data_IF_646367415012
#
_entry.id   IF_646367415012
#
_cell.length_a   1.000
_cell.length_b   1.000
_cell.length_c   1.000
_cell.angle_alpha   90.00
_cell.angle_beta   90.00
_cell.angle_gamma   90.00
#
_symmetry.space_group_name_H-M   'P 1'
#
loop_
_entity.id
_entity.type
_entity.pdbx_description
1 polymer ?
#
# COMPACT_ATOMS: atom_id res chain seq x y z
N UNK A 1 37.65 52.96 -10.84
CA UNK A 1 37.36 52.75 -10.10
C UNK A 1 35.85 51.40 -10.26
N UNK A 2 34.89 52.27 -11.22
CA UNK A 2 33.87 51.80 -11.02
C UNK A 2 33.53 50.79 -11.99
N UNK A 3 34.61 50.55 -12.93
CA UNK A 3 34.82 49.01 -14.22
C UNK A 3 34.85 47.84 -14.00
N UNK A 4 36.07 48.36 -12.35
CA UNK A 4 36.71 47.16 -11.68
C UNK A 4 35.28 46.23 -10.82
N UNK A 5 34.52 46.90 -10.26
CA UNK A 5 33.10 46.39 -10.02
C UNK A 5 32.06 45.32 -10.50
N UNK A 6 32.04 46.36 -11.75
CA UNK A 6 31.07 45.52 -12.55
C UNK A 6 31.74 44.03 -12.85
N UNK A 7 32.76 43.96 -13.04
CA UNK A 7 33.66 43.06 -13.59
C UNK A 7 33.62 41.93 -12.57
N UNK A 8 33.65 42.16 -11.43
CA UNK A 8 33.64 41.20 -10.13
C UNK A 8 32.48 40.83 -9.83
N UNK A 9 31.26 41.58 -9.93
CA UNK A 9 29.90 41.65 -10.24
C UNK A 9 29.03 40.09 -11.45
N UNK A 10 29.58 40.37 -12.28
CA UNK A 10 29.26 39.62 -13.77
C UNK A 10 30.25 38.41 -13.59
N UNK A 11 31.27 38.28 -12.46
CA UNK A 11 31.91 37.13 -12.48
C UNK A 11 31.36 36.18 -11.65
N UNK A 12 30.88 36.90 -10.36
CA UNK A 12 29.77 36.41 -9.15
C UNK A 12 29.05 35.54 -9.65
N UNK A 13 27.83 36.68 -10.61
CA UNK A 13 26.64 36.34 -10.96
C UNK A 13 26.95 35.22 -12.40
N UNK A 14 27.73 34.60 -12.58
CA UNK A 14 28.07 33.42 -13.54
C UNK A 14 28.76 32.49 -12.39
N UNK A 15 29.63 32.15 -11.40
CA UNK A 15 29.64 31.44 -10.68
C UNK A 15 28.06 30.52 -9.89
N UNK A 16 27.66 31.94 -9.37
CA UNK A 16 26.00 31.11 -9.06
C UNK A 16 24.98 30.72 -10.08
N UNK A 17 25.71 30.89 -10.88
CA UNK A 17 24.63 30.41 -11.91
C UNK A 17 25.38 29.25 -12.35
N UNK A 18 26.45 28.80 -12.91
CA UNK A 18 27.15 27.33 -13.11
C UNK A 18 26.65 26.52 -11.87
N UNK A 19 26.90 26.92 -10.16
CA UNK A 19 26.78 26.00 -9.28
C UNK A 19 25.16 25.52 -9.27
N UNK A 20 24.16 25.93 -10.01
CA UNK A 20 23.10 25.09 -10.39
C UNK A 20 22.89 24.21 -11.05
N UNK A 21 23.49 23.33 -12.05
CA UNK A 21 24.12 23.13 -12.73
C UNK A 21 24.27 21.63 -12.38
N UNK A 22 25.39 21.53 -11.38
CA UNK A 22 25.57 20.16 -11.16
C UNK A 22 24.58 19.07 -10.09
N UNK A 23 23.62 18.51 -10.68
CA UNK A 23 22.79 17.84 -9.58
C UNK A 23 23.70 16.62 -10.38
N UNK A 24 24.51 15.85 -9.24
CA UNK A 24 25.23 14.63 -9.26
C UNK A 24 23.70 13.58 -9.23
N UNK A 25 23.24 13.15 -10.32
CA UNK A 25 22.31 12.67 -11.38
C UNK A 25 23.14 11.40 -10.67
N UNK A 26 22.87 10.29 -9.57
CA UNK A 26 23.38 9.41 -9.62
C UNK A 26 22.32 8.29 -9.71
N UNK A 27 22.56 7.44 -11.67
CA UNK A 27 21.42 6.79 -12.03
C UNK A 27 21.89 5.30 -11.41
N UNK A 28 21.08 4.53 -10.93
CA UNK A 28 21.51 3.33 -10.25
C UNK A 28 21.77 2.02 -11.82
N UNK A 29 22.62 1.13 -11.55
CA UNK A 29 22.75 0.02 -12.44
C UNK A 29 22.17 -0.84 -12.44
N UNK A 30 20.99 -1.09 -11.65
CA UNK A 30 20.00 -2.12 -11.42
C UNK A 30 18.60 -1.94 -11.43
N UNK A 31 18.08 -0.53 -11.45
CA UNK A 31 17.02 0.28 -11.48
C UNK A 31 16.90 1.53 -12.34
N UNK A 32 16.88 1.73 -13.50
CA UNK A 32 16.68 2.91 -14.07
C UNK A 32 15.55 3.68 -15.11
N UNK A 33 15.76 4.53 -15.51
CA UNK A 33 14.73 4.89 -16.55
C UNK A 33 15.08 4.60 -17.97
N UNK A 34 15.13 4.53 -18.48
CA UNK A 34 15.46 4.42 -20.16
C UNK A 34 14.66 5.50 -20.77
N UNK A 35 15.16 5.71 -21.91
CA UNK A 35 14.77 7.15 -22.71
C UNK A 35 13.77 7.88 -23.34
N UNK A 36 12.86 6.02 -22.80
CA UNK A 36 11.33 6.07 -23.26
C UNK A 36 10.61 6.72 -21.51
N UNK A 37 11.22 7.30 -20.73
CA UNK A 37 10.92 7.04 -19.40
C UNK A 37 10.29 5.93 -18.41
N UNK A 38 10.40 4.17 -19.06
CA UNK A 38 10.07 3.02 -18.82
C UNK A 38 11.18 3.17 -17.55
N UNK A 39 10.52 2.23 -16.72
CA UNK A 39 11.60 1.90 -15.45
C UNK A 39 12.17 0.23 -16.22
N UNK A 40 13.11 0.04 -15.96
CA UNK A 40 14.07 -0.79 -16.25
C UNK A 40 14.91 -1.84 -15.23
N UNK A 41 14.46 -3.07 -14.97
CA UNK A 41 15.02 -3.79 -13.98
C UNK A 41 16.37 -5.17 -14.90
N UNK A 42 17.30 -4.27 -14.32
CA UNK A 42 18.43 -4.99 -14.57
C UNK A 42 18.64 -6.55 -13.51
N UNK A 43 18.59 -7.17 -14.45
CA UNK A 43 19.07 -9.09 -13.88
C UNK A 43 20.78 -9.33 -13.84
N UNK A 44 20.88 -9.77 -12.56
CA UNK A 44 22.19 -10.27 -12.81
C UNK A 44 22.38 -11.73 -13.76
N UNK A 45 23.29 -12.96 -13.55
CA UNK A 45 23.45 -13.67 -13.84
C UNK A 45 23.03 -14.39 -13.66
N UNK A 46 22.13 -14.94 -12.65
CA UNK A 46 21.57 -16.02 -12.22
C UNK A 46 20.00 -15.68 -12.52
N UNK A 47 19.75 -14.38 -12.53
CA UNK A 47 18.38 -13.95 -13.29
C UNK A 47 17.37 -13.27 -12.33
N UNK A 48 18.57 -13.12 -11.49
CA UNK A 48 17.56 -12.40 -9.99
C UNK A 48 17.54 -10.85 -10.27
N UNK A 49 16.58 -10.07 -9.90
CA UNK A 49 16.48 -8.47 -10.03
C UNK A 49 15.80 -8.38 -9.00
N UNK A 50 15.50 -7.00 -8.65
CA UNK A 50 14.77 -5.96 -7.90
C UNK A 50 13.61 -6.32 -8.00
N UNK A 51 12.31 -6.91 -7.01
CA UNK A 51 11.13 -7.24 -7.80
C UNK A 51 10.24 -6.04 -8.07
N UNK A 52 9.37 -6.07 -9.00
CA UNK A 52 8.55 -5.27 -9.42
C UNK A 52 7.34 -5.14 -9.01
N UNK A 53 7.50 -3.87 -8.28
CA UNK A 53 6.06 -3.38 -7.60
C UNK A 53 5.25 -2.60 -8.40
N UNK A 54 5.11 -2.73 -9.27
CA UNK A 54 4.13 -1.66 -9.79
C UNK A 54 2.73 -2.50 -10.03
N UNK A 55 2.57 -3.67 -9.78
CA UNK A 55 1.68 -4.42 -9.56
C UNK A 55 0.80 -4.37 -8.48
N UNK A 56 1.02 -3.91 -7.18
CA UNK A 56 0.34 -3.60 -5.77
C UNK A 56 -0.81 -2.83 -6.54
N UNK A 57 -1.56 -2.74 -5.22
CA UNK A 57 -2.72 -1.96 -4.67
C UNK A 57 -3.70 -2.26 -5.41
N UNK A 58 -4.88 -1.34 -5.28
CA UNK A 58 -6.06 -1.73 -5.92
C UNK A 58 -6.12 -1.78 -7.74
N UNK A 59 -6.55 -3.51 -7.90
CA UNK A 59 -6.73 -3.60 -9.67
C UNK A 59 -5.30 -3.81 -10.12
N UNK A 60 -4.24 -3.99 -9.53
CA UNK A 60 -2.46 -4.30 -9.31
C UNK A 60 -2.35 -2.28 -9.74
N UNK A 61 -3.08 -2.05 -9.20
CA UNK A 61 -2.60 -0.30 -9.62
C UNK A 61 -2.77 0.20 -10.82
N UNK A 62 -3.49 -0.22 -11.74
CA UNK A 62 -3.64 -0.01 -12.93
C UNK A 62 -5.38 0.97 -13.05
N UNK A 63 -5.79 0.63 -12.01
CA UNK A 63 -7.47 1.54 -12.37
C UNK A 63 -7.36 2.76 -10.74
N UNK A 64 -8.22 3.57 -11.10
CA UNK A 64 -8.44 4.43 -9.98
C UNK A 64 -9.28 3.72 -8.94
N UNK A 65 -8.65 4.10 -7.50
CA UNK A 65 -9.76 3.93 -6.64
C UNK A 65 -10.94 4.17 -6.79
N UNK A 66 -12.13 3.17 -6.53
CA UNK A 66 -13.45 3.90 -6.57
C UNK A 66 -13.78 4.56 -5.46
N UNK A 67 -14.98 6.10 -6.31
CA UNK A 67 -15.05 6.54 -5.09
C UNK A 67 -16.61 6.16 -4.79
N UNK A 68 -16.82 5.26 -3.59
CA UNK A 68 -17.92 4.70 -3.37
C UNK A 68 -19.08 5.80 -2.65
N UNK A 69 -20.24 5.78 -2.81
CA UNK A 69 -21.32 6.47 -2.65
C UNK A 69 -21.18 6.25 -0.43
N UNK A 70 -20.83 7.51 0.49
CA UNK A 70 -21.35 8.09 1.57
C UNK A 70 -22.66 7.49 2.00
N UNK A 71 -22.60 6.19 2.84
CA UNK A 71 -23.67 5.90 3.18
C UNK A 71 -23.98 6.32 5.03
N UNK A 72 -22.82 6.64 5.37
CA UNK A 72 -22.78 7.37 7.27
C UNK A 72 -21.80 8.42 7.25
N UNK A 73 -22.03 9.32 8.05
CA UNK A 73 -20.60 9.90 8.31
C UNK A 73 -21.03 10.22 10.09
N UNK A 74 -20.07 10.07 10.42
CA UNK A 74 -19.94 10.51 12.36
C UNK A 74 -18.68 11.61 12.25
N UNK A 75 -19.32 12.01 13.66
CA UNK A 75 -17.94 12.92 13.73
C UNK A 75 -17.34 12.65 15.54
N UNK A 76 -16.18 12.96 15.40
CA UNK A 76 -15.32 12.72 16.47
C UNK A 76 -16.21 12.62 18.02
N UNK A 77 -16.00 11.99 19.15
CA UNK A 77 -16.69 12.47 20.48
C UNK A 77 -15.37 12.40 21.12
N UNK A 78 -15.86 13.03 22.74
CA UNK A 78 -14.30 12.94 23.33
C UNK A 78 -14.29 11.86 24.07
N UNK A 79 -13.10 11.81 24.21
CA UNK A 79 -12.03 10.55 25.09
C UNK A 79 -12.30 9.42 23.66
N UNK A 80 -12.34 7.93 23.95
CA UNK A 80 -12.23 7.09 23.44
C UNK A 80 -13.31 7.07 22.23
N UNK A 81 -13.04 6.99 20.90
CA UNK A 81 -13.99 6.41 19.92
C UNK A 81 -13.94 5.33 19.12
N UNK A 82 -13.25 4.69 19.92
CA UNK A 82 -13.46 2.83 19.47
C UNK A 82 -14.96 2.49 19.36
N UNK A 83 -15.57 2.15 20.64
CA UNK A 83 -16.82 1.81 20.02
C UNK A 83 -17.95 2.72 19.31
N UNK A 84 -17.38 4.02 19.21
CA UNK A 84 -18.00 5.05 18.36
C UNK A 84 -17.83 4.66 17.07
N UNK A 85 -16.41 4.25 16.32
CA UNK A 85 -16.46 3.77 15.07
C UNK A 85 -16.83 2.98 14.57
N UNK A 86 -16.65 1.50 15.82
CA UNK A 86 -16.98 -0.03 15.05
C UNK A 86 -18.51 0.59 15.20
N UNK A 87 -19.67 0.62 16.22
CA UNK A 87 -20.89 0.33 15.52
C UNK A 87 -21.19 1.13 14.12
N UNK A 88 -20.44 2.49 14.01
CA UNK A 88 -20.59 2.45 12.48
C UNK A 88 -20.37 2.13 11.19
N UNK A 89 -18.97 1.22 11.59
CA UNK A 89 -18.46 0.57 11.04
C UNK A 89 -19.66 -1.23 10.82
N UNK A 90 -20.18 -1.76 11.85
CA UNK A 90 -21.08 -2.50 12.27
C UNK A 90 -22.29 -2.49 11.06
N UNK A 91 -22.80 -0.83 11.50
CA UNK A 91 -24.20 -0.38 10.58
C UNK A 91 -23.53 -0.41 8.98
N UNK A 92 -22.78 0.00 9.06
CA UNK A 92 -21.69 -0.41 7.26
C UNK A 92 -22.29 -1.43 6.58
N UNK A 93 -21.60 -2.64 7.50
CA UNK A 93 -21.60 -3.57 7.44
C UNK A 93 -22.50 -4.47 7.42
N UNK A 94 -23.79 -4.19 7.84
CA UNK A 94 -25.04 -4.76 7.25
C UNK A 94 -25.96 -4.16 6.33
N UNK A 95 -25.51 -3.71 5.56
CA UNK A 95 -26.34 -2.92 4.30
C UNK A 95 -25.50 -3.78 3.43
N UNK A 96 -26.78 -4.54 2.14
CA UNK A 96 -26.72 -5.24 1.39
C UNK A 96 -25.46 -4.32 0.66
N UNK A 97 -25.13 -5.52 -0.36
CA UNK A 97 -24.11 -5.41 -1.32
C UNK A 97 -24.83 -5.10 -2.51
N UNK A 98 -24.12 -3.52 -3.08
CA UNK A 98 -24.34 -3.14 -4.73
C UNK A 98 -24.07 -3.94 -5.44
N UNK A 99 -24.49 -3.37 -7.00
CA UNK A 99 -24.44 -4.31 -8.04
C UNK A 99 -22.80 -4.00 -8.46
N UNK A 100 -22.08 -2.85 -7.91
CA UNK A 100 -20.63 -2.80 -8.07
C UNK A 100 -19.70 -3.73 -6.60
N UNK A 101 -20.63 -4.52 -5.88
CA UNK A 101 -20.37 -5.24 -4.89
C UNK A 101 -19.63 -4.28 -3.46
N UNK A 102 -20.37 -2.91 -3.46
CA UNK A 102 -20.15 -2.43 -2.14
C UNK A 102 -21.00 -2.17 -1.72
N UNK A 103 -20.78 -2.14 -0.27
CA UNK A 103 -22.00 -2.02 0.47
C UNK A 103 -21.95 0.05 0.91
N UNK A 104 -20.85 0.89 1.31
CA UNK A 104 -21.08 1.52 1.29
C UNK A 104 -19.84 2.65 1.96
N UNK A 105 -19.67 3.90 1.89
CA UNK A 105 -18.97 4.27 2.41
C UNK A 105 -19.12 5.20 3.83
N UNK A 106 -18.31 4.70 5.30
CA UNK A 106 -18.26 5.62 6.42
C UNK A 106 -17.48 6.47 6.07
N UNK A 107 -17.69 7.87 6.46
CA UNK A 107 -16.92 8.56 6.44
C UNK A 107 -16.76 9.29 7.74
N UNK A 108 -15.51 9.45 7.98
CA UNK A 108 -14.90 9.86 9.42
C UNK A 108 -14.99 11.49 9.17
N UNK A 109 -15.39 12.75 9.43
CA UNK A 109 -15.71 13.77 9.59
C UNK A 109 -14.50 14.35 10.26
N UNK A 110 -14.16 15.79 9.68
CA UNK A 110 -12.34 16.13 10.29
C UNK A 110 -12.82 16.41 11.81
N UNK A 111 -11.91 15.48 12.31
CA UNK A 111 -11.33 16.26 13.80
C UNK A 111 -10.70 15.18 14.35
N UNK A 112 -10.04 15.08 15.48
CA UNK A 112 -9.60 13.92 16.24
C UNK A 112 -9.96 12.70 16.75
N UNK A 113 -9.81 11.96 16.10
CA UNK A 113 -10.51 10.10 16.74
C UNK A 113 -8.90 9.48 17.66
N UNK A 114 -9.57 9.74 18.81
CA UNK A 114 -8.60 8.69 19.56
C UNK A 114 -9.52 7.25 19.93
N UNK A 115 -8.44 6.54 19.26
CA UNK A 115 -8.76 4.88 19.49
C UNK A 115 -7.74 4.33 19.98
N UNK A 116 -8.62 3.65 21.42
CA UNK A 116 -7.75 2.39 22.07
C UNK A 116 -7.65 1.05 21.80
N UNK A 117 -8.98 0.95 21.50
CA UNK A 117 -8.61 -0.30 20.53
C UNK A 117 -8.51 -0.49 19.33
N UNK A 118 -8.86 -2.28 19.10
CA UNK A 118 -9.22 -2.39 17.61
C UNK A 118 -10.26 -1.98 16.30
N UNK A 119 -9.89 -1.39 15.60
CA UNK A 119 -11.10 -1.15 14.82
C UNK A 119 -11.41 -2.33 13.71
N UNK A 120 -11.93 -3.42 13.21
CA UNK A 120 -12.37 -4.44 12.64
C UNK A 120 -13.57 -4.14 11.61
N UNK A 121 -12.85 -4.40 10.35
CA UNK A 121 -14.01 -4.41 9.00
C UNK A 121 -13.87 -5.68 8.91
N UNK A 122 -14.93 -6.59 8.93
CA UNK A 122 -14.97 -7.99 8.78
C UNK A 122 -15.64 -8.57 7.47
N UNK A 123 -16.34 -7.33 6.46
CA UNK A 123 -17.31 -7.37 5.46
C UNK A 123 -16.99 -7.13 4.30
N UNK A 124 -16.98 -7.42 3.04
CA UNK A 124 -16.59 -7.07 1.62
C UNK A 124 -17.72 -5.92 1.46
N UNK A 125 -16.78 -4.79 1.00
CA UNK A 125 -17.96 -3.88 0.33
C UNK A 125 -17.70 -2.78 1.00
N UNK A 126 -17.44 -2.70 2.14
CA UNK A 126 -17.12 -1.75 3.26
C UNK A 126 -15.96 -0.82 2.84
N UNK A 127 -16.31 0.74 2.85
CA UNK A 127 -15.02 1.88 2.69
C UNK A 127 -14.86 2.66 3.82
N UNK A 128 -13.91 2.58 4.64
CA UNK A 128 -13.81 3.33 5.60
C UNK A 128 -12.99 4.45 5.14
N UNK A 129 -13.63 5.64 5.13
CA UNK A 129 -12.50 7.12 4.50
C UNK A 129 -12.71 7.91 5.57
N UNK A 130 -11.67 8.76 5.04
CA UNK A 130 -11.51 10.08 6.28
C UNK A 130 -11.57 11.27 5.34
N UNK A 131 -11.76 12.59 6.04
CA UNK A 131 -11.77 13.88 5.32
C UNK A 131 -10.25 14.25 5.31
N UNK A 132 -10.12 14.72 3.89
CA UNK A 132 -8.70 15.51 3.68
C UNK A 132 -8.18 14.27 3.68
N UNK A 133 -6.36 14.55 3.74
CA UNK A 133 -4.82 14.22 4.22
C UNK A 133 -4.09 14.92 4.31
N UNK A 134 -4.40 16.09 5.49
CA UNK A 134 -2.91 17.14 6.07
C UNK A 134 -3.34 16.41 7.60
N UNK A 135 -2.74 17.75 8.01
CA UNK A 135 -2.39 17.43 9.37
C UNK A 135 -3.03 18.05 10.51
N UNK A 136 -3.71 19.22 9.61
CA UNK A 136 -5.14 19.92 10.68
C UNK A 136 -6.77 19.61 10.60
N UNK A 137 -6.63 19.30 12.00
CA UNK A 137 -7.86 18.59 12.32
C UNK A 137 -9.17 19.08 12.26
N UNK A 138 -9.28 20.50 11.92
CA UNK A 138 -10.14 21.26 11.56
C UNK A 138 -10.87 21.02 10.31
N UNK A 139 -10.02 20.66 9.30
CA UNK A 139 -10.45 19.95 8.15
C UNK A 139 -10.01 19.04 7.54
N UNK A 140 -9.04 18.30 8.08
CA UNK A 140 -8.95 16.86 8.10
C UNK A 140 -8.94 15.77 9.07
N UNK A 141 -9.34 14.65 8.67
CA UNK A 141 -10.14 12.99 9.66
C UNK A 141 -8.51 12.67 10.65
N UNK A 142 -8.07 12.97 11.96
CA UNK A 142 -6.98 12.40 12.27
C UNK A 142 -7.25 11.05 13.24
N UNK A 143 -6.58 10.23 12.89
CA UNK A 143 -6.90 8.96 13.97
C UNK A 143 -6.03 8.93 15.10
N UNK A 144 -5.93 8.76 15.70
CA UNK A 144 -4.80 8.76 17.06
C UNK A 144 -5.27 7.16 17.79
N UNK A 145 -3.97 6.51 17.80
CA UNK A 145 -3.70 5.66 17.96
C UNK A 145 -3.47 5.64 19.77
N UNK A 146 -4.33 5.63 20.56
CA UNK A 146 -3.66 5.64 22.29
C UNK A 146 -4.20 4.57 22.91
N UNK A 147 -3.80 4.80 24.01
CA UNK A 147 -4.07 3.61 24.93
C UNK A 147 -1.91 3.09 25.07
N UNK A 148 -2.41 2.05 25.98
CA UNK A 148 -0.78 1.70 26.84
C UNK A 148 -0.57 -0.08 26.69
N UNK A 149 -0.77 -0.36 25.72
CA UNK A 149 -0.42 -1.74 25.35
C UNK A 149 0.39 -1.49 24.05
N UNK A 150 1.80 -1.10 23.59
CA UNK A 150 2.44 -0.73 22.67
C UNK A 150 2.56 -1.47 21.92
N UNK A 151 2.80 -2.44 22.03
CA UNK A 151 3.11 -4.22 21.04
C UNK A 151 1.84 -4.76 20.35
N UNK A 152 2.40 -5.48 19.89
CA UNK A 152 1.40 -6.15 18.97
C UNK A 152 0.01 -6.30 18.54
N UNK A 153 0.03 -4.65 19.01
CA UNK A 153 -1.59 -3.84 19.04
C UNK A 153 -1.74 -3.54 17.27
N UNK A 154 -2.62 -4.24 16.62
CA UNK A 154 -3.09 -3.73 15.23
C UNK A 154 -4.32 -2.50 15.62
N UNK A 155 -4.32 -1.26 15.18
CA UNK A 155 -5.36 -0.20 14.86
C UNK A 155 -6.73 -0.46 14.10
N UNK A 156 -6.40 -1.16 13.04
CA UNK A 156 -7.75 -1.32 11.81
C UNK A 156 -6.96 -2.46 11.51
N UNK A 157 -8.28 -3.46 11.78
CA UNK A 157 -8.30 -5.06 10.69
C UNK A 157 -9.44 -4.74 10.00
N UNK A 158 -8.42 -5.40 8.27
CA UNK A 158 -9.51 -5.76 7.50
C UNK A 158 -9.57 -7.22 7.26
N UNK A 159 -10.22 -8.18 7.21
CA UNK A 159 -10.69 -9.81 7.29
C UNK A 159 -10.78 -9.91 8.48
N UNK A 160 -10.75 -11.41 8.64
CA UNK A 160 -11.13 -12.28 9.79
C UNK A 160 -10.03 -12.22 10.55
N UNK A 161 -10.46 -12.90 12.05
CA UNK A 161 -9.11 -12.60 12.75
C UNK A 161 -8.80 -14.02 12.89
N UNK A 162 -8.40 -14.57 11.71
CA UNK A 162 -7.67 -16.21 11.44
C UNK A 162 -6.38 -15.63 11.36
N UNK A 163 -5.34 -15.81 12.65
CA UNK A 163 -4.27 -15.72 12.78
C UNK A 163 -3.60 -16.35 12.05
N UNK A 164 -4.15 -17.46 11.69
CA UNK A 164 -3.16 -18.84 10.98
C UNK A 164 -3.02 -18.55 9.54
N UNK A 165 -3.88 -17.45 9.25
CA UNK A 165 -3.47 -16.89 7.56
C UNK A 165 -3.77 -17.50 6.98
N UNK A 166 -4.08 -18.67 6.79
CA UNK A 166 -4.50 -19.73 5.33
C UNK A 166 -5.65 -20.58 5.96
N UNK A 167 -6.62 -20.33 5.21
CA UNK A 167 -7.83 -21.22 5.71
C UNK A 167 -7.31 -22.30 5.07
N UNK A 168 -6.40 -23.32 4.72
CA UNK A 168 -5.96 -24.44 4.06
C UNK A 168 -6.12 -24.34 2.59
N UNK A 169 -5.42 -25.80 2.54
CA UNK A 169 -5.26 -25.42 1.06
C UNK A 169 -6.16 -26.31 0.47
N UNK A 170 -6.93 -25.58 -0.75
CA UNK A 170 -7.75 -26.79 -1.61
C UNK A 170 -7.14 -28.49 -1.81
N UNK A 171 -8.37 -29.45 -1.35
CA UNK A 171 -7.70 -30.66 -1.57
C UNK A 171 -7.56 -31.08 -3.07
N UNK A 172 -6.35 -31.33 -3.42
CA UNK A 172 -5.80 -32.08 -4.68
C UNK A 172 -5.08 -31.24 -5.54
N UNK A 173 -5.05 -29.79 -5.38
CA UNK A 173 -4.72 -28.59 -5.87
C UNK A 173 -3.13 -28.64 -5.74
N UNK A 174 -2.36 -29.37 -4.50
CA UNK A 174 -1.31 -29.06 -4.32
C UNK A 174 0.03 -29.75 -5.17
N UNK A 175 0.94 -29.03 -5.57
CA UNK A 175 1.95 -29.42 -6.82
C UNK A 175 3.27 -29.13 -6.59
N UNK A 176 3.71 -29.31 -6.37
CA UNK A 176 5.59 -29.82 -6.22
C UNK A 176 5.82 -28.23 -7.19
N UNK A 177 7.00 -27.57 -6.86
CA UNK A 177 7.89 -27.01 -8.24
C UNK A 177 8.92 -27.65 -8.75
N UNK A 178 9.18 -27.49 -10.37
CA UNK A 178 9.96 -28.51 -10.41
C UNK A 178 11.26 -27.68 -10.89
N UNK A 179 11.27 -25.97 -10.82
CA UNK A 179 11.93 -25.19 -10.96
C UNK A 179 13.49 -25.77 -9.93
N UNK A 180 14.51 -25.82 -10.25
CA UNK A 180 15.79 -26.23 -9.41
C UNK A 180 16.01 -24.56 -8.76
N UNK A 181 16.09 -24.15 -9.32
CA UNK A 181 16.02 -22.38 -8.59
C UNK A 181 14.80 -21.29 -9.28
N UNK A 182 14.24 -20.15 -8.41
CA UNK A 182 13.68 -19.05 -8.97
C UNK A 182 14.36 -18.20 -8.27
N UNK A 183 14.94 -17.36 -9.46
CA UNK A 183 15.38 -15.98 -9.10
C UNK A 183 14.59 -15.20 -8.62
N UNK A 184 15.12 -14.11 -7.51
CA UNK A 184 14.12 -13.31 -7.06
C UNK A 184 13.59 -12.20 -8.44
N UNK A 185 12.39 -11.99 -7.86
CA UNK A 185 11.55 -10.88 -8.69
C UNK A 185 10.97 -11.65 -10.19
N UNK A 186 11.00 -12.87 -10.00
CA UNK A 186 10.58 -14.00 -11.16
C UNK A 186 9.09 -14.00 -10.87
N UNK A 187 8.21 -13.77 -11.34
CA UNK A 187 6.58 -13.56 -11.79
C UNK A 187 6.36 -15.16 -12.17
N UNK A 188 7.15 -16.11 -12.84
CA UNK A 188 6.82 -17.41 -13.33
C UNK A 188 7.15 -18.05 -12.40
N UNK A 189 6.77 -19.40 -12.29
CA UNK A 189 7.29 -20.91 -11.73
C UNK A 189 6.85 -21.98 -12.46
N UNK A 190 7.33 -23.00 -12.78
CA UNK A 190 7.23 -24.07 -12.74
C UNK A 190 6.74 -25.16 -12.00
N UNK A 191 5.37 -25.79 -12.09
CA UNK A 191 5.33 -26.61 -11.47
C UNK A 191 5.09 -28.03 -12.15
N UNK A 192 4.71 -29.19 -11.12
CA UNK A 192 4.61 -30.33 -11.95
C UNK A 192 3.42 -30.68 -12.79
N UNK A 193 2.55 -29.88 -12.03
CA UNK A 193 0.71 -30.31 -13.30
C UNK A 193 0.12 -28.34 -12.55
N UNK A 194 0.11 -27.66 -14.20
CA UNK A 194 -0.38 -27.01 -14.24
C UNK A 194 -2.04 -26.91 -14.20
N UNK A 195 -2.80 -27.75 -14.39
CA UNK A 195 -4.25 -27.88 -14.86
C UNK A 195 -5.14 -27.86 -13.54
N UNK A 196 -4.97 -28.02 -12.55
CA UNK A 196 -5.10 -27.64 -11.25
C UNK A 196 -5.66 -26.46 -10.77
N UNK A 197 -4.94 -25.29 -11.87
CA UNK A 197 -5.12 -23.83 -11.26
C UNK A 197 -6.00 -23.45 -12.19
N UNK A 198 -6.75 -22.52 -11.91
CA UNK A 198 -7.40 -21.66 -13.22
C UNK A 198 -6.91 -19.97 -13.02
N UNK A 199 -6.69 -19.38 -14.54
CA UNK A 199 -6.65 -17.91 -14.07
C UNK A 199 -7.67 -16.81 -13.13
N UNK A 200 -7.43 -16.45 -12.22
CA UNK A 200 -8.01 -15.51 -11.15
C UNK A 200 -7.58 -16.36 -9.74
N UNK A 201 -7.25 -17.55 -9.61
CA UNK A 201 -7.26 -18.17 -8.51
C UNK A 201 -5.88 -17.56 -7.16
N UNK A 202 -6.28 -17.46 -5.84
CA UNK A 202 -5.35 -17.10 -5.10
C UNK A 202 -4.70 -18.83 -4.66
N UNK A 203 -3.41 -18.46 -4.64
CA UNK A 203 -2.09 -19.35 -4.62
C UNK A 203 -1.62 -19.19 -2.96
N UNK A 204 -0.95 -20.26 -2.86
CA UNK A 204 -0.07 -19.96 -1.66
C UNK A 204 1.12 -21.04 -2.17
N UNK A 205 2.33 -20.05 -1.85
CA UNK A 205 4.06 -20.82 -2.49
C UNK A 205 4.42 -20.74 -0.61
N UNK A 206 4.58 -22.62 -0.46
CA UNK A 206 5.14 -22.56 0.82
C UNK A 206 6.60 -22.98 0.28
N UNK A 207 7.55 -22.51 0.82
CA UNK A 207 8.62 -22.88 1.18
C UNK A 207 9.26 -23.23 2.51
N UNK A 208 9.28 -24.48 2.60
CA UNK A 208 9.24 -25.36 3.92
C UNK A 208 10.77 -25.07 4.68
N UNK A 209 11.41 -24.82 5.95
CA UNK A 209 12.30 -24.67 6.44
C UNK A 209 13.20 -25.38 6.28
N UNK A 210 14.45 -25.62 5.80
CA UNK A 210 15.25 -26.61 5.81
C UNK A 210 15.96 -26.85 7.13
N UNK A 211 15.86 -27.96 7.37
CA UNK A 211 17.15 -28.46 8.47
C UNK A 211 18.19 -27.39 8.70
N UNK A 212 18.45 -27.01 9.57
CA UNK A 212 20.08 -26.71 9.74
C UNK A 212 20.94 -27.19 9.93
#
# INVERSE_FOLDING_TARGET
MKKSAYLKMTIICFLIFVSNSIQAQYESSILFHNTSDQLVYVSDTDGNHIPDYSYVGYKNGEEALPDVAVVLEISPIAGDNTAHIQAAIDDVEALPLNANGHRGTLLLLPGEYSVSGELIINSSGVVLRGSGDGEDATSNTIIIGAGNIPDERTLIRIGTNNKSGFGGQVAGTRQDIISPYIPTGSRTIEVADASVYNVGDNIIIKHPSTAA
#
